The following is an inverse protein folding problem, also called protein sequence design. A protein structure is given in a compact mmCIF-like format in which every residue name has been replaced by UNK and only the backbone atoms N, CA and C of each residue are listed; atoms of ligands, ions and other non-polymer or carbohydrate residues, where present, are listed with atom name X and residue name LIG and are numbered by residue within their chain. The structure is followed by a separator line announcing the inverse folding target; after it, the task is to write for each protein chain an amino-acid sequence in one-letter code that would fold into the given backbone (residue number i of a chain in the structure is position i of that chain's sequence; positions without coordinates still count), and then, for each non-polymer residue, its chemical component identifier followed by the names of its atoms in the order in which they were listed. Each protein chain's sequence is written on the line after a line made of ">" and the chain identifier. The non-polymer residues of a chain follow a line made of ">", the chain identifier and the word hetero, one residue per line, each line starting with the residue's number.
data_IF_878048480963
#
_entry.id   IF_878048480963
#
_cell.length_a   1.000
_cell.length_b   1.000
_cell.length_c   1.000
_cell.angle_alpha   90.00
_cell.angle_beta   90.00
_cell.angle_gamma   90.00
#
_symmetry.space_group_name_H-M   'P 1'
#
loop_
_entity.id
_entity.type
_entity.pdbx_description
1 polymer ?
#
# COMPACT_ATOMS: atom_id res chain seq x y z
N UNK A 1 -10.84 32.94 31.87
CA UNK A 1 -10.63 31.62 32.33
C UNK A 1 -11.81 30.01 31.80
N UNK A 2 -11.05 29.51 31.19
CA UNK A 2 -11.49 28.22 31.00
C UNK A 2 -13.27 28.15 29.93
N UNK A 3 -12.19 27.12 28.64
CA UNK A 3 -13.16 26.75 27.88
C UNK A 3 -13.90 25.25 27.85
N UNK A 4 -14.41 24.87 27.80
CA UNK A 4 -15.07 23.03 27.71
C UNK A 4 -15.33 23.02 26.69
N UNK A 5 -15.26 22.10 26.01
CA UNK A 5 -15.80 21.31 24.53
C UNK A 5 -16.65 20.56 24.48
N UNK A 6 -17.13 21.07 23.22
CA UNK A 6 -18.34 20.35 22.64
C UNK A 6 -18.08 19.04 22.80
N UNK A 7 -18.90 18.19 23.71
CA UNK A 7 -19.08 15.90 23.07
C UNK A 7 -20.02 16.21 21.86
N UNK A 8 -19.61 14.85 21.31
CA UNK A 8 -20.22 14.65 20.13
C UNK A 8 -20.66 13.07 20.62
N UNK A 9 -21.37 12.16 20.41
CA UNK A 9 -21.77 10.92 20.84
C UNK A 9 -21.23 9.87 20.09
N UNK A 10 -20.32 9.06 20.48
CA UNK A 10 -20.01 7.49 19.64
C UNK A 10 -21.36 6.79 19.70
N UNK A 11 -22.02 6.27 18.84
CA UNK A 11 -22.19 5.06 18.83
C UNK A 11 -21.76 3.90 18.54
N UNK A 12 -21.38 3.27 18.93
CA UNK A 12 -21.58 1.39 19.27
C UNK A 12 -22.49 1.15 18.92
N UNK A 13 -22.73 -0.25 17.54
CA UNK A 13 -23.51 -1.18 17.44
C UNK A 13 -22.60 -2.50 17.56
N UNK A 14 -23.29 -3.18 18.97
CA UNK A 14 -22.47 -4.39 19.39
C UNK A 14 -23.11 -5.35 18.85
N UNK A 15 -22.34 -6.70 18.25
CA UNK A 15 -21.90 -8.02 18.42
C UNK A 15 -22.93 -8.80 18.52
N UNK A 16 -23.46 -10.03 18.43
CA UNK A 16 -22.67 -11.09 19.21
C UNK A 16 -21.63 -12.74 18.42
N UNK A 17 -20.70 -12.82 19.43
CA UNK A 17 -20.23 -14.31 19.64
C UNK A 17 -19.14 -14.87 18.51
N UNK A 18 -17.95 -14.40 18.68
CA UNK A 18 -16.76 -15.71 18.64
C UNK A 18 -15.24 -15.45 19.61
N UNK A 19 -15.15 -16.02 20.47
CA UNK A 19 -13.95 -16.06 21.89
C UNK A 19 -13.27 -16.13 20.61
N UNK A 20 -12.28 -15.19 20.69
CA UNK A 20 -10.59 -14.91 21.24
C UNK A 20 -10.07 -13.45 20.96
N UNK A 21 -9.56 -12.62 22.49
CA UNK A 21 -9.15 -12.15 22.09
C UNK A 21 -8.09 -11.25 21.29
N UNK A 22 -8.37 -10.91 19.92
CA UNK A 22 -7.19 -9.60 19.19
C UNK A 22 -7.64 -8.01 19.57
N UNK A 23 -6.72 -7.79 20.65
CA UNK A 23 -5.88 -6.59 20.98
C UNK A 23 -6.30 -5.84 20.07
N UNK A 24 -7.34 -5.46 19.30
CA UNK A 24 -7.37 -3.73 19.20
C UNK A 24 -6.16 -2.87 19.75
N UNK A 25 -5.27 -3.33 19.57
CA UNK A 25 -3.19 -2.34 20.15
C UNK A 25 -3.62 -0.97 18.99
N UNK A 26 -4.31 0.25 19.42
CA UNK A 26 -4.10 1.51 19.18
C UNK A 26 -2.90 1.55 18.75
N UNK A 27 -2.40 1.82 17.90
CA UNK A 27 -1.21 1.90 17.06
C UNK A 27 -0.88 3.34 17.51
N UNK A 28 -0.24 3.92 18.83
CA UNK A 28 0.25 5.04 19.32
C UNK A 28 -0.28 6.28 18.28
N UNK A 29 -0.95 7.14 18.58
CA UNK A 29 -1.11 8.48 18.34
C UNK A 29 -0.15 9.55 18.77
N UNK A 30 0.82 9.98 17.87
CA UNK A 30 2.04 11.17 18.49
C UNK A 30 3.26 11.04 17.84
N UNK A 31 3.95 10.08 16.82
CA UNK A 31 4.55 10.49 16.09
C UNK A 31 4.18 10.10 14.33
N UNK A 32 4.28 11.24 13.94
CA UNK A 32 4.22 10.89 12.35
C UNK A 32 5.01 9.61 11.95
N UNK A 33 4.30 8.69 12.13
CA UNK A 33 5.23 7.06 11.82
C UNK A 33 4.97 6.80 10.19
N UNK A 34 5.94 6.83 9.38
CA UNK A 34 5.95 6.46 8.02
C UNK A 34 4.86 4.85 8.15
N UNK A 35 3.82 5.29 7.03
CA UNK A 35 2.81 4.09 7.04
C UNK A 35 2.73 3.41 5.69
N UNK A 36 2.97 1.98 5.54
CA UNK A 36 3.32 1.31 4.52
C UNK A 36 1.91 0.75 3.64
N UNK A 37 1.48 1.29 2.93
CA UNK A 37 0.03 0.43 2.10
C UNK A 37 1.07 -0.40 1.12
N UNK A 38 -0.24 -1.52 0.87
CA UNK A 38 0.28 -2.74 0.31
C UNK A 38 -0.89 -2.84 -0.29
N UNK A 39 -0.81 -2.86 -1.68
CA UNK A 39 -2.23 -3.51 -2.85
C UNK A 39 -2.00 -5.53 -2.86
N UNK A 40 -2.55 -5.87 -2.36
CA UNK A 40 -2.18 -7.42 -1.70
C UNK A 40 -3.33 -8.03 -2.93
N UNK A 41 -3.32 -8.02 -4.08
CA UNK A 41 -4.08 -8.41 -4.86
C UNK A 41 -3.71 -9.10 -5.79
N UNK A 42 -2.33 -8.69 -6.39
CA UNK A 42 -0.98 -9.60 -7.12
C UNK A 42 0.15 -9.42 -6.43
N UNK A 43 0.33 -8.55 -5.32
CA UNK A 43 1.82 -8.62 -4.88
C UNK A 43 2.69 -9.98 -4.52
N UNK A 44 3.65 -10.06 -5.35
CA UNK A 44 4.73 -11.13 -5.24
C UNK A 44 5.43 -10.82 -3.52
N UNK A 45 5.31 -9.70 -3.65
CA UNK A 45 6.82 -8.88 -2.48
C UNK A 45 6.22 -8.73 -0.71
N UNK A 46 5.20 -9.26 -0.48
CA UNK A 46 4.09 -9.27 0.87
C UNK A 46 5.52 -9.69 1.77
N UNK A 47 6.28 -10.79 1.88
CA UNK A 47 7.12 -10.98 2.96
C UNK A 47 8.61 -9.84 3.22
N UNK A 48 8.68 -9.69 1.61
CA UNK A 48 10.09 -8.39 1.40
C UNK A 48 9.64 -7.75 1.81
N UNK A 49 8.32 -6.74 1.94
CA UNK A 49 8.02 -5.68 2.59
C UNK A 49 7.10 -5.71 3.96
N UNK A 50 7.04 -6.64 4.54
CA UNK A 50 7.27 -6.76 6.18
C UNK A 50 8.81 -6.80 6.20
N UNK A 51 9.26 -7.65 5.69
CA UNK A 51 11.16 -7.77 6.56
C UNK A 51 11.43 -6.25 6.45
N UNK A 52 11.34 -5.45 5.34
CA UNK A 52 11.80 -3.81 5.56
C UNK A 52 10.47 -3.01 6.48
N UNK A 53 9.44 -3.12 6.73
CA UNK A 53 8.84 -2.21 7.82
C UNK A 53 9.53 -2.95 9.48
N UNK A 54 9.42 -4.28 9.35
CA UNK A 54 9.99 -3.90 10.49
C UNK A 54 11.14 -3.43 11.36
N UNK A 55 11.99 -3.39 10.06
CA UNK A 55 13.19 -2.98 11.06
C UNK A 55 13.04 -1.15 10.94
N UNK A 56 12.21 -0.84 10.30
CA UNK A 56 12.15 0.92 10.49
C UNK A 56 10.45 0.89 11.66
N UNK A 57 10.02 -0.04 12.13
CA UNK A 57 8.92 -0.31 12.56
C UNK A 57 7.81 0.24 12.26
N UNK A 58 7.24 0.51 10.72
CA UNK A 58 6.79 0.84 9.93
C UNK A 58 5.33 -0.02 10.36
N UNK A 59 4.52 0.95 10.70
CA UNK A 59 3.13 -0.08 10.13
C UNK A 59 2.73 -0.26 8.78
N UNK A 60 2.50 -2.11 8.19
CA UNK A 60 2.19 -2.43 7.40
C UNK A 60 0.67 -2.67 7.03
N UNK A 61 -0.16 -1.85 6.44
CA UNK A 61 -1.37 -2.05 6.04
C UNK A 61 -1.48 -2.67 4.46
N UNK A 62 -2.41 -4.47 4.47
CA UNK A 62 -2.70 -5.04 3.25
C UNK A 62 -3.76 -5.03 2.85
N UNK A 63 -4.04 -4.33 1.89
CA UNK A 63 -5.22 -4.08 1.38
C UNK A 63 -5.85 -4.90 0.53
N UNK A 64 -6.88 -5.74 0.05
CA UNK A 64 -7.23 -6.67 -0.42
C UNK A 64 -8.55 -6.87 -0.61
N UNK A 65 -9.53 -6.64 -1.61
CA UNK A 65 -10.43 -7.09 -1.81
C UNK A 65 -11.35 -8.46 -2.16
N UNK A 66 -10.72 -9.69 -1.87
CA UNK A 66 -10.97 -10.50 -1.05
C UNK A 66 -9.79 -11.97 -1.27
N UNK A 67 -9.96 -12.83 -0.50
CA UNK A 67 -9.15 -13.96 -0.47
C UNK A 67 -7.29 -13.96 0.04
N UNK A 68 -7.24 -13.03 0.75
CA UNK A 68 -6.39 -13.11 1.07
C UNK A 68 -6.00 -13.94 2.71
N UNK A 69 -5.06 -14.65 2.45
CA UNK A 69 -4.65 -15.66 3.64
C UNK A 69 -4.24 -14.67 4.94
N UNK A 70 -4.53 -14.32 5.78
CA UNK A 70 -4.23 -13.62 7.21
C UNK A 70 -2.70 -13.58 7.16
N UNK A 71 -1.98 -12.98 7.66
CA UNK A 71 -0.44 -12.66 7.71
C UNK A 71 -0.62 -12.38 9.37
N UNK A 72 -0.42 -13.33 10.31
CA UNK A 72 -0.28 -13.14 11.53
C UNK A 72 0.90 -12.46 11.85
N UNK A 73 1.18 -11.04 11.71
CA UNK A 73 2.48 -10.40 12.34
C UNK A 73 1.67 -9.19 13.27
N UNK A 74 2.64 -8.91 13.93
CA UNK A 74 2.34 -7.36 14.74
C UNK A 74 2.33 -6.09 14.55
N UNK A 75 2.86 -5.90 13.22
CA UNK A 75 2.75 -4.40 12.65
C UNK A 75 2.11 -4.46 11.38
N UNK A 76 1.50 -5.74 10.75
CA UNK A 76 0.96 -6.06 9.72
C UNK A 76 -0.94 -5.40 10.01
N UNK A 77 -1.59 -4.66 9.30
CA UNK A 77 -2.69 -5.27 9.66
C UNK A 77 -3.56 -5.61 7.97
N UNK A 78 -4.07 -6.40 8.08
CA UNK A 78 -5.03 -6.86 7.22
C UNK A 78 -6.57 -6.14 6.74
N UNK A 79 -6.43 -5.56 5.62
CA UNK A 79 -7.82 -4.58 5.85
C UNK A 79 -8.14 -5.32 4.51
N UNK A 80 -9.86 -5.91 4.64
CA UNK A 80 -10.57 -6.43 3.70
C UNK A 80 -11.92 -5.14 3.06
N UNK A 81 -11.60 -5.15 1.90
CA UNK A 81 -12.47 -3.63 1.28
C UNK A 81 -13.57 -4.56 1.15
N UNK A 82 -14.59 -4.35 0.71
CA UNK A 82 -16.05 -5.20 -0.27
C UNK A 82 -15.48 -5.38 -1.90
N UNK A 83 -15.92 -6.28 -2.03
CA UNK A 83 -16.00 -7.22 -3.22
C UNK A 83 -16.05 -6.02 -4.70
N UNK A 84 -15.22 -5.54 -5.30
CA UNK A 84 -15.20 -4.09 -6.53
C UNK A 84 -14.34 -4.15 -7.35
N UNK A 85 -14.70 -3.32 -8.42
CA UNK A 85 -13.25 -3.28 -9.30
C UNK A 85 -13.04 -1.74 -8.73
N UNK A 86 -11.35 -1.84 -8.64
CA UNK A 86 -10.53 -0.48 -7.77
C UNK A 86 -10.87 -0.64 -6.19
N UNK A 87 -12.03 -1.04 -5.75
CA UNK A 87 -11.97 -0.92 -4.09
C UNK A 87 -10.53 -0.61 -3.37
N UNK A 88 -9.98 -1.63 -3.62
CA UNK A 88 -8.50 -1.55 -2.71
C UNK A 88 -7.91 -0.18 -3.17
N UNK A 89 -8.00 0.08 -4.48
CA UNK A 89 -7.33 1.27 -5.23
C UNK A 89 -8.08 2.56 -4.44
N UNK A 90 -8.93 2.27 -4.52
CA UNK A 90 -9.64 3.60 -4.22
C UNK A 90 -9.64 3.90 -2.48
N UNK A 91 -9.69 2.79 -1.69
CA UNK A 91 -9.36 2.41 -0.52
C UNK A 91 -8.06 3.42 0.28
N UNK A 92 -6.84 2.80 -0.54
CA UNK A 92 -5.79 3.38 -0.17
C UNK A 92 -5.64 5.10 -0.38
N UNK A 93 -6.27 5.28 -1.77
CA UNK A 93 -5.94 6.54 -2.04
C UNK A 93 -6.27 7.73 -1.07
N UNK A 94 -7.59 7.08 -0.95
CA UNK A 94 -8.17 7.93 0.28
C UNK A 94 -7.86 8.11 1.45
N UNK A 95 -6.78 7.23 2.52
CA UNK A 95 -6.71 7.16 3.30
C UNK A 95 -4.54 7.53 3.11
N UNK A 96 -4.19 7.45 2.50
CA UNK A 96 -2.64 7.62 2.09
C UNK A 96 -2.43 9.49 2.36
N UNK A 97 -1.51 9.58 2.87
CA UNK A 97 -1.01 10.86 3.59
C UNK A 97 0.59 10.97 2.99
N UNK A 98 1.02 12.49 3.20
CA UNK A 98 2.20 12.83 2.81
C UNK A 98 3.10 12.18 3.81
N UNK A 99 4.26 11.78 3.01
CA UNK A 99 5.48 10.80 3.92
C UNK A 99 4.82 9.35 4.02
N UNK A 100 3.76 8.92 3.59
CA UNK A 100 3.80 7.19 3.65
C UNK A 100 4.22 6.61 2.40
N UNK A 101 4.21 5.45 2.36
CA UNK A 101 4.45 4.67 0.95
C UNK A 101 3.61 3.53 0.63
N UNK A 102 3.39 3.58 -0.54
CA UNK A 102 2.37 2.72 -1.12
C UNK A 102 3.49 1.75 -2.34
N UNK A 103 2.59 0.66 -1.75
CA UNK A 103 3.28 -1.10 -2.88
C UNK A 103 2.39 -1.35 -3.54
N UNK A 104 2.83 -1.04 -4.69
CA UNK A 104 1.38 -1.32 -6.19
C UNK A 104 2.20 -1.41 -7.43
N UNK A 105 1.87 -2.70 -8.10
CA UNK A 105 1.90 -2.86 -9.72
C UNK A 105 0.80 -1.46 -10.20
N UNK A 106 0.07 -1.04 -10.11
CA UNK A 106 -0.95 -0.23 -10.90
C UNK A 106 -0.33 1.08 -10.96
N UNK A 107 -0.32 1.48 -12.33
CA UNK A 107 0.08 2.58 -12.45
C UNK A 107 -0.76 3.77 -12.11
N UNK A 108 -2.34 3.31 -12.59
CA UNK A 108 -3.16 4.60 -11.75
C UNK A 108 -3.10 4.73 -10.68
N UNK A 109 -3.53 3.63 -9.37
CA UNK A 109 -2.94 3.69 -8.39
C UNK A 109 -2.04 5.03 -7.51
N UNK A 110 -0.97 4.21 -8.11
CA UNK A 110 0.63 4.93 -8.22
C UNK A 110 0.48 6.52 -8.32
N UNK A 111 0.17 6.83 -9.60
CA UNK A 111 -0.44 8.45 -9.60
C UNK A 111 -1.38 8.87 -8.67
N UNK A 112 -2.06 8.80 -8.39
CA UNK A 112 -3.17 9.11 -6.95
C UNK A 112 -2.39 9.20 -5.94
N UNK A 113 -0.99 8.29 -5.23
CA UNK A 113 -0.66 8.50 -4.43
C UNK A 113 0.47 9.80 -4.78
N UNK A 114 1.05 9.86 -5.69
CA UNK A 114 1.61 10.95 -5.87
C UNK A 114 1.34 12.23 -5.54
N UNK A 115 -0.01 12.22 -6.21
CA UNK A 115 -1.11 13.32 -5.99
C UNK A 115 -1.10 13.78 -4.59
N UNK A 116 -1.43 13.00 -3.88
CA UNK A 116 -1.50 13.13 -2.66
C UNK A 116 -0.14 12.89 -1.43
N UNK A 117 0.83 12.99 -2.20
CA UNK A 117 2.07 13.33 -1.56
C UNK A 117 2.80 12.27 -0.98
N UNK A 118 2.48 11.69 -1.54
CA UNK A 118 3.07 9.98 -0.66
C UNK A 118 4.18 9.56 -1.63
N UNK A 119 4.73 8.49 -1.81
CA UNK A 119 5.72 7.92 -2.47
C UNK A 119 4.92 6.76 -2.81
N UNK A 120 5.30 5.94 -3.93
CA UNK A 120 4.77 4.68 -4.68
C UNK A 120 6.10 4.11 -5.28
N UNK A 121 5.84 2.57 -4.78
CA UNK A 121 6.91 1.71 -5.40
C UNK A 121 6.37 0.25 -5.87
N UNK A 122 6.95 -0.31 -7.33
CA UNK A 122 6.69 -1.04 -8.11
C UNK A 122 7.29 -2.31 -7.22
N UNK A 123 6.76 -3.34 -7.91
CA UNK A 123 7.07 -4.75 -7.42
C UNK A 123 8.62 -4.80 -7.67
N UNK A 124 9.21 -4.78 -8.71
CA UNK A 124 10.67 -4.22 -9.58
C UNK A 124 11.70 -3.32 -8.37
N UNK A 125 11.14 -2.98 -7.19
CA UNK A 125 11.94 -1.53 -6.90
C UNK A 125 12.17 -0.67 -7.07
N UNK A 126 11.23 -0.11 -8.61
CA UNK A 126 11.80 1.40 -9.00
C UNK A 126 10.49 1.91 -8.60
N UNK A 127 11.08 3.29 -8.23
CA UNK A 127 10.41 4.43 -7.26
C UNK A 127 9.45 4.92 -8.20
N UNK A 128 8.15 5.16 -8.39
CA UNK A 128 7.73 5.74 -9.14
C UNK A 128 7.70 7.42 -8.80
N UNK A 129 7.81 8.38 -9.84
CA UNK A 129 8.22 9.48 -9.49
C UNK A 129 7.45 10.90 -10.48
N UNK A 130 6.84 11.89 -10.43
CA UNK A 130 6.27 12.67 -11.06
C UNK A 130 6.57 12.92 -12.56
N UNK A 131 8.35 12.55 -12.86
CA UNK A 131 8.68 12.39 -13.91
C UNK A 131 8.48 10.83 -14.42
N UNK A 132 8.73 9.65 -14.11
CA UNK A 132 8.20 8.74 -14.55
C UNK A 132 7.09 8.29 -14.95
N UNK A 133 5.80 9.03 -13.75
CA UNK A 133 4.83 8.02 -14.10
C UNK A 133 3.97 8.67 -15.14
N UNK A 134 3.93 9.86 -15.76
CA UNK A 134 3.28 10.23 -16.69
C UNK A 134 3.79 9.51 -17.99
N UNK A 135 5.09 8.56 -18.47
CA UNK A 135 5.37 8.11 -19.37
C UNK A 135 5.26 6.67 -19.15
N UNK A 136 5.16 6.08 -17.87
CA UNK A 136 4.56 5.09 -17.51
C UNK A 136 3.48 4.50 -17.98
N UNK A 137 2.49 5.53 -17.74
CA UNK A 137 0.79 5.42 -18.02
C UNK A 137 0.83 5.68 -19.55
N UNK A 138 1.50 6.19 -20.48
CA UNK A 138 1.52 6.19 -21.64
C UNK A 138 1.57 4.95 -22.82
N UNK A 139 2.81 4.68 -21.97
CA UNK A 139 3.42 3.01 -22.15
C UNK A 139 2.03 1.82 -21.97
N UNK A 140 1.42 2.24 -20.70
CA UNK A 140 0.97 0.89 -20.50
C UNK A 140 -0.82 1.21 -21.05
N UNK A 141 -1.06 2.58 -21.17
CA UNK A 141 -2.10 2.59 -22.13
C UNK A 141 -1.84 2.06 -23.92
N UNK A 142 -0.65 2.59 -24.43
CA UNK A 142 -0.26 1.88 -25.65
C UNK A 142 0.02 0.47 -25.69
N UNK A 143 0.13 -0.27 -24.64
CA UNK A 143 0.39 -1.82 -24.61
C UNK A 143 -1.11 -2.51 -24.05
N UNK A 144 -1.84 -2.01 -23.87
CA UNK A 144 -2.96 -2.37 -23.64
C UNK A 144 -3.73 -2.39 -24.64
N UNK A 145 -4.07 -1.13 -25.83
CA UNK A 145 -4.46 -0.61 -26.97
C UNK A 145 -3.34 -1.68 -28.09
N UNK A 146 -2.84 -2.39 -27.77
CA UNK A 146 -1.83 -3.28 -28.81
C UNK A 146 -1.98 -4.57 -28.56
N UNK A 147 -2.66 -5.00 -27.05
CA UNK A 147 -3.33 -6.14 -26.70
C UNK A 147 -4.58 -6.28 -27.40
N UNK A 148 -5.35 -5.61 -27.08
CA UNK A 148 -6.55 -5.36 -27.55
C UNK A 148 -6.79 -5.62 -29.11
N UNK A 149 -6.09 -5.11 -30.03
CA UNK A 149 -5.88 -5.29 -31.40
C UNK A 149 -5.37 -6.63 -31.65
N UNK A 150 -4.77 -7.23 -30.70
CA UNK A 150 -4.06 -8.67 -31.01
C UNK A 150 -3.13 -8.65 -31.73
N UNK A 151 -1.94 -7.58 -31.72
CA UNK A 151 -0.99 -7.44 -31.84
C UNK A 151 0.37 -8.04 -30.69
N UNK A 152 -0.11 -8.06 -29.61
CA UNK A 152 1.25 -8.46 -28.62
C UNK A 152 0.41 -9.92 -27.71
N UNK A 153 0.98 -11.22 -27.60
CA UNK A 153 0.65 -11.89 -26.93
C UNK A 153 2.00 -12.60 -26.22
N UNK A 154 2.18 -12.47 -25.39
CA UNK A 154 3.35 -12.93 -24.52
C UNK A 154 3.50 -12.74 -23.04
N UNK A 155 3.15 -13.78 -22.43
CA UNK A 155 3.30 -13.87 -20.93
C UNK A 155 4.43 -13.61 -20.30
N UNK A 156 4.23 -12.15 -19.31
CA UNK A 156 5.21 -11.69 -18.77
C UNK A 156 6.68 -12.24 -18.06
N UNK A 157 7.45 -11.59 -18.59
CA UNK A 157 8.83 -12.32 -17.29
C UNK A 157 8.53 -12.87 -16.23
N UNK A 158 8.81 -14.53 -15.60
CA UNK A 158 8.56 -14.70 -14.51
C UNK A 158 9.27 -14.22 -13.49
N UNK A 159 8.70 -13.74 -11.86
CA UNK A 159 9.18 -13.17 -11.04
C UNK A 159 10.80 -13.66 -10.51
N UNK A 160 11.76 -13.24 -10.32
CA UNK A 160 12.91 -13.74 -10.10
C UNK A 160 13.62 -13.43 -8.91
N UNK A 161 14.07 -14.06 -8.08
CA UNK A 161 15.27 -13.95 -6.86
C UNK A 161 15.95 -12.59 -6.71
N UNK A 162 16.24 -12.81 -8.36
CA UNK A 162 17.32 -11.22 -8.63
C UNK A 162 16.02 -9.61 -8.14
N UNK A 163 14.60 -9.97 -8.96
CA UNK A 163 13.85 -9.05 -8.69
C UNK A 163 13.15 -8.77 -6.97
N UNK A 164 13.56 -9.56 -6.27
CA UNK A 164 13.33 -9.46 -5.06
C UNK A 164 14.16 -8.82 -4.13
N UNK A 165 15.41 -9.06 -4.76
CA UNK A 165 17.01 -8.24 -3.78
C UNK A 165 16.70 -6.70 -4.69
N UNK A 166 16.23 -6.56 -5.94
CA UNK A 166 16.26 -5.03 -6.54
C UNK A 166 15.02 -4.28 -5.64
N UNK A 167 13.70 -4.99 -5.13
CA UNK A 167 12.86 -5.04 -4.41
C UNK A 167 13.25 -4.31 -3.10
N UNK A 168 14.13 -5.25 -2.14
CA UNK A 168 14.11 -4.73 -1.16
C UNK A 168 15.13 -4.02 -1.38
N UNK A 169 15.65 -3.73 -1.71
CA UNK A 169 17.08 -2.60 -1.92
C UNK A 169 16.16 -1.02 -1.96
N UNK A 170 15.27 -1.30 -3.08
CA UNK A 170 14.72 -0.16 -3.71
C UNK A 170 13.60 0.80 -2.75
N UNK A 171 13.03 -0.69 -2.01
CA UNK A 171 11.92 0.19 -1.21
C UNK A 171 12.73 0.73 0.42
N UNK A 172 14.03 0.07 0.83
CA UNK A 172 14.86 0.59 1.72
C UNK A 172 15.51 2.19 1.34
N UNK A 173 16.08 2.28 0.16
CA UNK A 173 16.15 3.62 -0.37
C UNK A 173 15.06 4.87 -0.35
N UNK A 174 13.67 4.27 -0.58
CA UNK A 174 12.45 5.42 -0.21
C UNK A 174 12.29 5.64 0.72
N UNK A 175 12.50 4.22 1.76
CA UNK A 175 11.61 4.66 3.36
C UNK A 175 12.67 5.56 3.88
N UNK A 176 14.33 5.44 4.14
CA UNK A 176 15.12 6.47 3.59
C UNK A 176 15.31 7.50 3.62
N UNK A 177 14.84 7.98 2.33
CA UNK A 177 14.52 9.15 1.47
C UNK A 177 13.12 9.39 2.47
N UNK A 178 12.15 9.23 2.27
CA UNK A 178 11.05 9.63 3.63
C UNK A 178 11.61 9.83 4.68
N UNK A 179 12.41 9.35 5.82
CA UNK A 179 12.78 9.35 6.75
C UNK A 179 13.61 10.99 6.76
N UNK A 180 14.78 11.05 5.75
CA UNK A 180 15.24 12.30 5.42
C UNK A 180 15.03 13.66 5.50
N UNK A 181 13.53 13.21 5.05
CA UNK A 181 12.09 14.61 4.13
C UNK A 181 11.29 14.79 5.51
N UNK A 182 11.69 14.48 6.59
CA UNK A 182 11.27 15.26 8.45
C UNK A 182 12.01 15.29 8.66
#
# INVERSE_FOLDING_TARGET
>A
MRAKACARPTRFITAPNTPHGLNCRSFNDGIARLKIYVDADACPVKDETVRVAERHGAPVLMVCDGGLRRMDHPLVELVIVPEGADAADDWIAERIAPGDLCVTGDIPLAHRCLEAGARAINHRGEAFTPDNIGAALATRDLMASLREAGQMGGGGKPFSPRDRSSFLDGMERVVQAIRRSR
#
